data_IF_137846565141
#
_entry.id   IF_137846565141
#
_cell.length_a   1.000
_cell.length_b   1.000
_cell.length_c   1.000
_cell.angle_alpha   90.00
_cell.angle_beta   90.00
_cell.angle_gamma   90.00
#
_symmetry.space_group_name_H-M   'P 1'
#
loop_
_entity.id
_entity.type
_entity.pdbx_description
1 polymer ?
#
# COMPACT_ATOMS: atom_id res chain seq x y z
N UNK A 1 1.82 8.21 -2.34
CA UNK A 1 1.82 7.79 -0.89
C UNK A 1 0.26 8.51 -0.74
N UNK A 2 -0.55 7.71 -0.11
CA UNK A 2 -1.70 8.42 0.36
C UNK A 2 -2.02 8.96 1.36
N UNK A 3 -2.51 10.11 1.86
CA UNK A 3 -2.42 11.13 2.99
C UNK A 3 -3.70 11.53 3.06
N UNK A 4 -4.14 11.41 4.09
CA UNK A 4 -5.36 11.76 4.52
C UNK A 4 -5.29 13.38 5.20
N UNK A 5 -5.87 13.97 4.87
CA UNK A 5 -5.72 15.28 5.40
C UNK A 5 -5.74 15.99 7.28
N UNK A 6 -6.54 15.37 7.71
CA UNK A 6 -6.05 15.26 9.73
C UNK A 6 -4.87 14.69 9.43
N UNK A 7 -4.29 13.29 8.32
CA UNK A 7 -2.49 13.08 8.90
C UNK A 7 -1.66 13.94 8.57
N UNK A 8 -1.52 15.14 7.61
CA UNK A 8 -1.15 15.66 7.01
C UNK A 8 -0.19 16.60 7.59
N UNK A 9 1.49 16.27 7.71
CA UNK A 9 2.07 17.23 8.93
C UNK A 9 2.03 18.86 8.49
N UNK A 10 2.41 19.63 9.09
CA UNK A 10 2.10 20.64 9.18
C UNK A 10 2.63 21.73 8.13
N UNK A 11 4.05 21.06 7.56
CA UNK A 11 4.84 21.78 6.83
C UNK A 11 5.19 20.56 5.37
N UNK A 12 4.87 20.50 4.45
CA UNK A 12 5.14 19.54 3.39
C UNK A 12 5.64 20.64 2.33
N UNK A 13 6.95 19.81 1.53
CA UNK A 13 6.64 20.36 0.15
C UNK A 13 6.27 19.30 -0.90
N UNK A 14 5.29 19.16 -1.99
CA UNK A 14 4.82 18.72 -2.83
C UNK A 14 5.74 18.13 -4.07
N UNK A 15 6.68 17.13 -4.20
CA UNK A 15 7.80 16.99 -5.19
C UNK A 15 6.89 17.04 -6.68
N UNK A 16 6.29 15.98 -6.74
CA UNK A 16 5.89 15.55 -7.89
C UNK A 16 4.48 14.77 -7.69
N UNK A 17 3.20 15.18 -8.51
CA UNK A 17 1.50 14.58 -8.30
C UNK A 17 1.58 13.99 -9.70
N UNK A 18 1.18 12.53 -10.19
CA UNK A 18 1.07 11.66 -10.62
C UNK A 18 -0.67 10.98 -10.89
N UNK A 19 -0.89 10.71 -11.84
CA UNK A 19 -2.40 10.33 -11.97
C UNK A 19 -2.12 8.66 -12.28
N UNK A 20 -2.54 7.83 -11.61
CA UNK A 20 -2.52 6.74 -12.53
C UNK A 20 -3.66 5.47 -11.98
N UNK A 21 -3.74 4.38 -12.49
CA UNK A 21 -5.09 3.64 -12.32
C UNK A 21 -4.07 2.68 -10.57
N UNK A 22 -5.07 3.02 -9.44
CA UNK A 22 -4.72 1.67 -8.80
C UNK A 22 -3.72 0.50 -8.51
N UNK A 23 -4.35 -0.13 -10.20
CA UNK A 23 -3.58 -1.73 -10.26
C UNK A 23 -2.22 -1.45 -10.48
N UNK A 24 -1.65 -0.18 -11.05
CA UNK A 24 -0.58 0.24 -11.60
C UNK A 24 0.92 0.60 -10.31
N UNK A 25 0.16 0.18 -9.02
CA UNK A 25 1.15 0.40 -7.73
C UNK A 25 2.56 -0.35 -8.12
N UNK A 26 3.58 0.28 -7.96
CA UNK A 26 4.86 -0.76 -7.84
C UNK A 26 4.80 -1.68 -6.64
N UNK A 27 5.87 -2.18 -6.56
CA UNK A 27 6.47 -3.08 -5.31
C UNK A 27 6.55 -2.05 -4.15
N UNK A 28 7.47 -1.56 -4.72
CA UNK A 28 7.88 -0.10 -3.88
C UNK A 28 7.33 0.72 -3.22
N UNK A 29 6.22 1.31 -3.94
CA UNK A 29 4.81 2.46 -3.36
C UNK A 29 4.37 1.15 -2.00
N UNK A 30 3.96 0.17 -2.70
CA UNK A 30 3.25 -1.10 -1.91
C UNK A 30 4.05 -0.91 -0.24
N UNK A 31 4.98 -0.90 -0.28
CA UNK A 31 5.83 -1.04 0.78
C UNK A 31 5.78 0.56 1.52
N UNK A 32 5.40 1.38 0.79
CA UNK A 32 5.52 2.72 1.02
C UNK A 32 4.26 3.27 1.79
N UNK A 33 3.09 2.19 1.56
CA UNK A 33 1.84 2.50 1.78
C UNK A 33 1.13 1.39 3.49
N UNK A 34 2.55 0.92 3.47
CA UNK A 34 2.84 -0.41 4.65
C UNK A 34 2.47 -1.53 4.64
N UNK A 35 2.73 -1.98 3.37
CA UNK A 35 2.89 -3.55 3.10
C UNK A 35 4.31 -3.92 3.54
N UNK A 36 4.50 -5.10 4.15
CA UNK A 36 5.79 -5.66 4.25
C UNK A 36 6.04 -7.19 4.20
N UNK A 37 7.33 -7.55 3.83
CA UNK A 37 7.46 -8.66 3.55
C UNK A 37 7.64 -10.06 5.14
N UNK A 38 7.02 -11.04 5.07
CA UNK A 38 7.69 -11.45 6.19
C UNK A 38 8.03 -13.08 5.72
N UNK A 39 9.22 -13.47 6.26
CA UNK A 39 9.79 -14.49 5.63
C UNK A 39 10.14 -15.77 7.07
N UNK A 40 9.31 -16.66 6.66
CA UNK A 40 8.72 -17.94 7.36
C UNK A 40 9.49 -19.27 7.02
N UNK A 41 9.53 -20.31 7.66
CA UNK A 41 9.66 -21.76 7.21
C UNK A 41 8.42 -22.93 7.05
N UNK A 42 8.19 -23.55 6.07
CA UNK A 42 7.00 -23.95 5.97
C UNK A 42 7.87 -25.01 4.82
N UNK A 43 8.33 -26.37 5.36
CA UNK A 43 8.97 -27.05 4.00
C UNK A 43 9.98 -26.37 3.50
N UNK A 44 10.74 -25.70 3.66
CA UNK A 44 12.00 -24.73 3.38
C UNK A 44 11.38 -23.08 3.39
N UNK A 45 12.11 -22.60 2.90
CA UNK A 45 12.26 -21.02 3.25
C UNK A 45 11.11 -20.31 2.46
N UNK A 46 9.86 -19.40 3.18
CA UNK A 46 8.62 -19.01 2.24
C UNK A 46 8.55 -17.84 2.43
N UNK A 47 7.93 -16.44 1.59
CA UNK A 47 7.93 -15.51 1.93
C UNK A 47 6.57 -15.29 1.62
N UNK A 48 5.81 -14.02 2.33
CA UNK A 48 4.48 -13.63 2.02
C UNK A 48 4.27 -12.13 2.84
N UNK A 49 3.68 -11.30 2.11
CA UNK A 49 3.69 -9.93 2.00
C UNK A 49 1.96 -10.08 2.92
N UNK A 50 2.17 -8.59 3.86
CA UNK A 50 0.78 -8.50 4.84
C UNK A 50 0.84 -7.03 4.90
N UNK A 51 -0.14 -6.80 5.93
CA UNK A 51 -0.41 -5.10 6.20
C UNK A 51 0.31 -5.19 7.88
N UNK A 52 0.12 -4.02 9.13
CA UNK A 52 0.17 -3.86 9.65
C UNK A 52 -1.36 -4.71 10.69
N UNK A 53 -1.31 -5.67 11.46
CA UNK A 53 -2.21 -5.64 12.25
C UNK A 53 -3.38 -6.90 11.27
N UNK A 54 -2.16 -7.35 9.92
CA UNK A 54 -2.99 -8.39 9.10
C UNK A 54 -2.66 -10.13 10.14
N UNK A 55 -3.41 -10.53 9.49
CA UNK A 55 -3.41 -12.17 10.54
C UNK A 55 -2.84 -13.07 9.18
N UNK A 56 -2.23 -14.31 9.83
CA UNK A 56 -1.95 -15.17 8.67
C UNK A 56 -2.68 -15.72 7.56
N UNK A 57 -4.14 -15.66 7.91
CA UNK A 57 -4.90 -15.59 6.80
C UNK A 57 -5.45 -14.70 5.51
N UNK A 58 -4.17 -13.55 6.14
CA UNK A 58 -4.44 -12.32 5.15
C UNK A 58 -2.99 -12.36 4.12
N UNK A 59 -2.41 -13.16 5.02
CA UNK A 59 -0.50 -13.40 3.70
C UNK A 59 -1.11 -13.78 2.40
N UNK A 60 -0.27 -12.43 1.84
CA UNK A 60 -0.35 -13.32 0.25
C UNK A 60 1.29 -13.23 -0.35
N UNK A 61 1.19 -13.77 -1.63
CA UNK A 61 2.01 -14.22 -2.73
C UNK A 61 2.95 -13.26 -2.91
N UNK A 62 2.26 -11.60 -2.66
CA UNK A 62 2.67 -10.36 -3.47
C UNK A 62 2.16 -9.49 -2.96
N UNK A 63 3.58 -8.55 -3.02
CA UNK A 63 3.12 -7.09 -2.41
C UNK A 63 1.60 -6.56 -2.75
N UNK A 64 1.62 -6.38 -4.29
CA UNK A 64 -0.03 -6.12 -4.78
C UNK A 64 -1.38 -6.95 -4.41
N UNK A 65 -1.09 -8.05 -4.22
CA UNK A 65 -2.34 -8.70 -3.29
C UNK A 65 -2.31 -8.49 -2.37
N UNK A 66 -1.19 -8.08 -1.32
CA UNK A 66 -1.50 -7.55 0.23
C UNK A 66 -1.79 -6.05 0.05
N UNK A 67 -2.14 -5.26 -0.91
CA UNK A 67 -2.52 -3.99 -0.66
C UNK A 67 -3.92 -4.33 -1.58
N UNK A 68 -3.76 -5.35 -2.02
CA UNK A 68 -5.76 -5.12 -2.48
C UNK A 68 -6.16 -5.86 -1.69
N UNK A 69 -5.88 -6.40 -0.59
CA UNK A 69 -6.95 -7.42 0.55
C UNK A 69 -6.99 -5.72 1.38
N UNK A 70 -6.01 -5.18 1.80
CA UNK A 70 -5.67 -3.82 2.31
C UNK A 70 -7.16 -2.61 2.09
N UNK A 71 -6.72 -2.21 1.03
CA UNK A 71 -7.51 -1.24 -0.04
C UNK A 71 -9.02 -2.04 0.42
N UNK A 72 -9.22 -3.35 -0.30
CA UNK A 72 -10.74 -3.27 0.23
C UNK A 72 -11.64 -3.53 1.01
N UNK A 73 -10.52 -3.44 2.95
CA UNK A 73 -10.74 -3.74 3.72
C UNK A 73 -10.89 -1.82 4.47
N UNK A 74 -10.17 -0.97 3.54
CA UNK A 74 -9.79 0.22 4.15
C UNK A 74 -10.79 1.38 3.23
N UNK A 75 -11.44 0.87 2.27
CA UNK A 75 -12.22 2.11 1.00
C UNK A 75 -12.98 1.06 0.52
N UNK A 76 -12.93 -0.17 1.31
CA UNK A 76 -14.39 -0.80 0.95
C UNK A 76 -14.44 -1.75 -0.37
N UNK A 77 -15.12 -2.65 -0.28
CA UNK A 77 -14.92 -4.16 -0.70
C UNK A 77 -14.88 -4.05 -2.35
N UNK A 78 -14.23 -4.20 -3.24
CA UNK A 78 -14.65 -3.97 -5.16
C UNK A 78 -13.60 -2.69 -5.17
N UNK A 79 -13.14 -2.18 -3.99
CA UNK A 79 -12.07 -0.76 -4.83
C UNK A 79 -11.53 -1.35 -5.45
N UNK A 80 -10.61 -1.97 -5.35
CA UNK A 80 -9.21 -2.47 -6.06
C UNK A 80 -9.67 -3.44 -7.36
N UNK A 81 -10.88 -3.98 -7.59
CA UNK A 81 -11.33 -4.83 -8.83
C UNK A 81 -11.81 -3.57 -9.72
N UNK A 82 -12.33 -2.44 -9.09
CA UNK A 82 -12.74 -1.15 -9.78
C UNK A 82 -11.84 -0.54 -10.44
N UNK A 83 -10.19 -0.50 -10.04
CA UNK A 83 -9.34 -0.33 -10.38
C UNK A 83 -9.71 1.64 -11.16
N UNK A 84 -9.87 2.15 -9.63
CA UNK A 84 -9.91 3.67 -9.98
C UNK A 84 -8.62 4.57 -10.56
N UNK A 85 -8.80 5.46 -10.94
CA UNK A 85 -7.92 6.69 -11.14
C UNK A 85 -7.35 6.95 -9.48
N UNK A 86 -6.30 7.28 -9.31
CA UNK A 86 -5.71 7.89 -7.97
C UNK A 86 -4.75 8.93 -8.31
N UNK A 87 -4.56 9.74 -7.20
CA UNK A 87 -3.39 11.00 -7.44
C UNK A 87 -2.21 9.91 -6.31
N UNK A 88 -0.90 10.29 -6.73
CA UNK A 88 -0.27 9.87 -6.10
C UNK A 88 0.87 10.68 -5.92
N UNK A 89 0.91 11.34 -4.75
CA UNK A 89 1.61 12.37 -4.62
C UNK A 89 3.18 11.78 -4.16
N UNK A 90 4.46 12.30 -4.27
CA UNK A 90 5.80 12.49 -3.65
C UNK A 90 6.05 13.85 -2.91
N UNK A 91 6.41 13.75 -1.64
CA UNK A 91 6.20 15.16 -0.87
C UNK A 91 7.67 14.84 0.02
N UNK A 92 7.99 16.11 0.65
CA UNK A 92 8.90 15.70 1.48
C UNK A 92 8.49 16.98 2.93
N UNK A 93 8.85 16.19 3.74
CA UNK A 93 8.37 17.19 5.26
C UNK A 93 9.99 18.29 5.11
N UNK A 94 9.07 19.06 5.14
CA UNK A 94 10.00 20.60 5.63
C UNK A 94 9.05 21.82 6.93
N UNK A 95 10.34 22.03 7.72
CA UNK A 95 9.86 22.89 8.89
C UNK A 95 10.09 24.47 8.28
#
# INVERSE_FOLDING_TARGET
MFVKAELMPKHIRIKSVRVQHLQDISEEDCYKEGIYKIEYSQNGPKVAYTYRRGKISDWKETPQEAFADLIDKTCGKGTWNSNPLVYVYEFELVD
#
